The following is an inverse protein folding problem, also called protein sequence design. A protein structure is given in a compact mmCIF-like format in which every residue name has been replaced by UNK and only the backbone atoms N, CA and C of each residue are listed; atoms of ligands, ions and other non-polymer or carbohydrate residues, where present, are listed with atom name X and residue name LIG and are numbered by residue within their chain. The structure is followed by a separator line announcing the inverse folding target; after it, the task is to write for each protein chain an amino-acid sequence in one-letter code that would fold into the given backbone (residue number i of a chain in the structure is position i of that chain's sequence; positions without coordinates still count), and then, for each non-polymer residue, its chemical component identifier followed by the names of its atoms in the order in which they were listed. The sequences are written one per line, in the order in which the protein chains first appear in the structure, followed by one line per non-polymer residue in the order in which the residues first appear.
data_IF_580022749000
#
_entry.id   IF_580022749000
#
_cell.length_a   1.000
_cell.length_b   1.000
_cell.length_c   1.000
_cell.angle_alpha   90.00
_cell.angle_beta   90.00
_cell.angle_gamma   90.00
#
_symmetry.space_group_name_H-M   'P 1'
#
loop_
_entity.id
_entity.type
_entity.pdbx_description
1 polymer ?
#
# COMPACT_ATOMS: atom_id res chain seq x y z
N UNK A 1 13.99 0.52 -11.02
CA UNK A 1 13.86 -0.28 -10.04
C UNK A 1 14.82 -0.19 -8.84
N UNK A 2 14.05 0.05 -7.39
CA UNK A 2 14.84 0.95 -6.50
C UNK A 2 13.93 0.48 -5.46
N UNK A 3 14.59 -0.83 -5.10
CA UNK A 3 13.74 -1.55 -3.88
C UNK A 3 14.16 -1.23 -2.58
N UNK A 4 13.79 -0.71 -1.92
CA UNK A 4 13.84 -0.26 -0.22
C UNK A 4 13.70 -1.38 0.74
N UNK A 5 14.45 -1.80 1.86
CA UNK A 5 14.26 -2.56 2.98
C UNK A 5 13.80 -1.45 4.01
N UNK A 6 12.58 -1.53 4.42
CA UNK A 6 12.09 -1.10 5.27
C UNK A 6 12.14 -1.39 6.71
N UNK A 7 11.93 -3.08 6.69
CA UNK A 7 12.46 -4.08 7.76
C UNK A 7 12.25 -5.15 7.14
N UNK A 8 13.32 -6.18 7.87
CA UNK A 8 13.27 -7.90 7.55
C UNK A 8 11.94 -8.28 6.93
N UNK A 9 11.04 -7.81 7.05
CA UNK A 9 9.80 -8.70 6.72
C UNK A 9 8.73 -7.70 5.24
N UNK A 10 9.64 -6.03 5.65
CA UNK A 10 8.77 -5.43 4.66
C UNK A 10 9.85 -5.09 3.73
N UNK A 11 9.61 -5.04 2.02
CA UNK A 11 10.48 -4.49 0.76
C UNK A 11 8.76 -3.73 -0.09
N UNK A 12 9.85 -2.89 -0.49
CA UNK A 12 8.74 -1.44 -1.32
C UNK A 12 9.88 -1.31 -2.72
N UNK A 13 9.07 -1.70 -3.47
CA UNK A 13 9.66 -0.89 -5.27
C UNK A 13 8.56 -0.80 -5.51
N UNK A 14 9.33 0.71 -6.61
CA UNK A 14 8.46 1.34 -7.09
C UNK A 14 9.42 0.64 -8.72
N UNK A 15 8.26 0.85 -9.75
CA UNK A 15 8.06 0.64 -10.90
C UNK A 15 7.37 1.20 -12.20
N UNK A 16 8.11 0.83 -13.20
CA UNK A 16 8.03 1.91 -14.17
C UNK A 16 7.56 1.11 -15.63
N UNK A 17 6.22 1.60 -16.36
CA UNK A 17 5.57 0.80 -17.64
C UNK A 17 5.93 1.54 -18.53
N UNK A 18 7.11 1.53 -19.39
CA UNK A 18 6.88 2.67 -20.10
C UNK A 18 5.27 2.16 -21.36
N UNK A 19 5.09 3.62 -22.26
CA UNK A 19 4.39 3.29 -23.60
C UNK A 19 4.64 2.15 -24.10
N UNK A 20 4.26 1.40 -24.70
CA UNK A 20 4.38 0.36 -25.83
C UNK A 20 3.29 0.02 -26.90
N UNK A 21 3.39 -0.76 -27.68
CA UNK A 21 2.37 -0.87 -28.79
C UNK A 21 0.99 -1.15 -28.32
N UNK A 22 1.13 -2.02 -27.05
CA UNK A 22 -0.01 -2.99 -26.43
C UNK A 22 -0.03 -1.89 -25.65
N UNK A 23 0.36 -1.41 -24.07
CA UNK A 23 -0.06 -0.56 -23.65
C UNK A 23 0.23 0.66 -23.77
N UNK A 24 -1.05 1.26 -24.08
CA UNK A 24 -1.79 2.87 -24.47
C UNK A 24 -1.08 3.96 -23.78
N UNK A 25 -0.86 3.79 -22.15
CA UNK A 25 -0.97 4.59 -22.13
C UNK A 25 0.90 3.96 -20.38
N UNK A 26 1.12 4.92 -20.23
CA UNK A 26 2.71 4.88 -19.08
C UNK A 26 1.81 4.67 -17.81
N UNK A 27 2.63 3.81 -17.04
CA UNK A 27 2.01 3.59 -15.84
C UNK A 27 3.26 3.48 -14.36
N UNK A 28 2.55 4.13 -13.66
CA UNK A 28 3.56 4.29 -12.57
C UNK A 28 3.07 3.57 -11.17
N UNK A 29 3.98 2.40 -10.94
CA UNK A 29 3.53 1.38 -9.84
C UNK A 29 4.13 1.85 -8.34
N UNK A 30 3.57 1.09 -7.31
CA UNK A 30 4.24 0.91 -5.99
C UNK A 30 3.74 -0.80 -6.21
N UNK A 31 5.10 -1.68 -5.33
CA UNK A 31 5.14 -2.93 -4.95
C UNK A 31 5.31 -3.07 -3.75
N UNK A 32 4.51 -4.02 -2.79
CA UNK A 32 4.92 -4.04 -1.28
C UNK A 32 4.54 -5.61 -1.40
N UNK A 33 6.26 -6.21 -0.84
CA UNK A 33 5.77 -7.81 -0.74
C UNK A 33 6.01 -7.46 1.29
N UNK A 34 5.04 -8.20 2.00
CA UNK A 34 4.90 -8.34 2.91
C UNK A 34 5.22 -10.16 3.29
N UNK A 35 6.01 -10.32 4.26
CA UNK A 35 6.25 -11.83 4.70
C UNK A 35 4.99 -11.97 5.63
N UNK A 36 4.70 -13.42 5.61
CA UNK A 36 3.45 -13.86 6.43
C UNK A 36 4.13 -14.62 7.67
N UNK A 37 3.27 -14.41 8.62
CA UNK A 37 3.50 -15.42 9.66
C UNK A 37 4.15 -16.93 9.10
N UNK A 38 4.71 -17.37 10.00
CA UNK A 38 5.35 -18.92 9.93
C UNK A 38 3.76 -19.71 9.83
N UNK A 39 3.34 -19.79 10.72
CA UNK A 39 1.53 -20.78 10.74
C UNK A 39 0.98 -20.11 9.31
N UNK A 40 1.40 -19.33 8.72
CA UNK A 40 0.11 -18.83 7.46
C UNK A 40 1.16 -19.36 6.12
N UNK A 41 2.19 -19.30 6.59
CA UNK A 41 3.19 -19.79 4.96
C UNK A 41 2.65 -20.20 4.14
N UNK A 42 2.03 -21.79 4.67
CA UNK A 42 1.47 -22.64 3.52
C UNK A 42 0.15 -22.63 3.50
N UNK A 43 -0.69 -21.25 3.72
CA UNK A 43 -2.06 -21.32 3.29
C UNK A 43 -2.36 -21.12 1.91
N UNK A 44 -3.83 -21.51 2.21
CA UNK A 44 -4.08 -21.63 0.29
C UNK A 44 -4.05 -20.11 -0.41
N UNK A 45 -3.26 -19.75 -1.16
CA UNK A 45 -2.78 -18.75 -2.48
C UNK A 45 -4.47 -17.82 -1.98
N UNK A 46 -4.82 -16.70 -2.05
CA UNK A 46 -5.81 -15.45 -2.12
C UNK A 46 -5.32 -14.76 -2.95
N UNK A 47 -6.40 -14.47 -3.79
CA UNK A 47 -6.02 -12.57 -4.77
C UNK A 47 -7.28 -12.34 -4.23
N UNK A 48 -7.09 -10.72 -3.85
CA UNK A 48 -8.23 -9.78 -3.90
C UNK A 48 -7.90 -8.80 -4.42
N UNK A 49 -8.67 -8.21 -5.60
CA UNK A 49 -8.77 -7.04 -6.25
C UNK A 49 -9.78 -6.34 -6.41
N UNK A 50 -9.47 -4.81 -5.94
CA UNK A 50 -10.35 -3.89 -6.34
C UNK A 50 -9.58 -2.60 -7.18
N UNK A 51 -10.64 -1.98 -7.17
CA UNK A 51 -10.95 -0.98 -8.43
C UNK A 51 -10.86 0.46 -7.17
N UNK A 52 -10.66 1.42 -7.88
CA UNK A 52 -10.20 2.65 -7.24
C UNK A 52 -11.95 2.94 -6.27
N UNK A 53 -13.01 3.06 -7.17
CA UNK A 53 -14.30 2.92 -6.79
C UNK A 53 -14.52 2.38 -5.37
N UNK A 54 -13.68 1.10 -5.28
CA UNK A 54 -14.54 0.30 -3.89
C UNK A 54 -13.28 0.69 -2.71
N UNK A 55 -12.53 1.15 -3.18
CA UNK A 55 -11.52 2.03 -2.16
C UNK A 55 -11.97 3.00 -1.25
N UNK A 56 -12.20 3.36 -0.30
CA UNK A 56 -12.70 4.08 0.65
C UNK A 56 -11.38 5.07 0.70
N UNK A 57 -12.15 6.57 0.69
CA UNK A 57 -11.37 7.56 0.85
C UNK A 57 -12.09 9.02 1.87
N UNK A 58 -11.33 9.19 2.86
CA UNK A 58 -11.39 10.12 3.73
C UNK A 58 -10.67 11.60 3.58
N UNK A 59 -11.09 12.75 4.28
CA UNK A 59 -10.90 13.45 4.49
C UNK A 59 -9.71 13.81 6.33
N UNK A 60 -8.66 14.20 6.04
CA UNK A 60 -8.24 14.56 7.20
C UNK A 60 -8.82 16.07 7.77
N UNK A 61 -8.65 15.88 8.84
CA UNK A 61 -8.72 17.65 9.23
C UNK A 61 -8.01 18.53 9.08
N UNK A 62 -6.82 18.03 8.27
CA UNK A 62 -5.87 19.22 7.35
C UNK A 62 -6.27 19.12 5.55
N UNK A 63 -7.02 18.45 5.69
CA UNK A 63 -7.65 18.61 4.26
C UNK A 63 -6.85 17.39 3.12
N UNK A 64 -6.14 16.93 3.86
CA UNK A 64 -4.99 15.97 3.30
C UNK A 64 -5.98 14.65 3.23
N UNK A 65 -6.70 14.66 1.35
CA UNK A 65 -6.85 13.56 1.30
C UNK A 65 -6.28 11.34 1.43
N UNK A 66 -7.06 10.77 2.31
CA UNK A 66 -6.43 9.70 2.60
C UNK A 66 -7.49 8.48 2.27
N UNK A 67 -6.66 7.67 1.13
CA UNK A 67 -7.02 6.33 0.53
C UNK A 67 -6.73 5.31 1.56
N UNK A 68 -7.71 4.74 2.07
CA UNK A 68 -7.52 3.63 2.96
C UNK A 68 -7.95 1.80 2.04
N UNK A 69 -6.22 1.72 2.00
CA UNK A 69 -6.35 0.38 1.49
C UNK A 69 -6.38 -0.93 2.27
N UNK A 70 -5.08 -0.83 3.35
CA UNK A 70 -5.71 -1.75 4.13
C UNK A 70 -5.44 -1.33 6.45
N UNK A 71 -6.39 -1.94 7.14
CA UNK A 71 -6.46 -2.07 8.25
C UNK A 71 -7.55 -0.95 9.17
N UNK A 72 -7.47 -0.05 9.86
CA UNK A 72 -8.50 0.62 10.19
C UNK A 72 -7.87 2.33 10.54
N UNK A 73 -8.64 3.23 10.37
CA UNK A 73 -7.64 4.42 10.62
C UNK A 73 -8.52 5.57 10.23
N UNK A 74 -9.17 6.76 10.94
CA UNK A 74 -9.84 7.64 10.95
C UNK A 74 -11.41 7.30 11.08
N UNK A 75 -11.68 6.31 11.63
CA UNK A 75 -13.34 5.42 11.68
C UNK A 75 -13.75 5.33 10.27
N UNK A 76 -12.62 4.80 9.51
CA UNK A 76 -12.88 4.06 8.31
C UNK A 76 -12.29 2.57 8.27
N UNK A 77 -13.41 1.68 7.94
CA UNK A 77 -13.41 0.47 8.01
C UNK A 77 -12.76 0.04 6.56
N UNK A 78 -11.56 -0.58 6.95
CA UNK A 78 -11.17 -1.46 5.09
C UNK A 78 -11.79 -2.80 4.78
N UNK A 79 -11.73 -2.52 3.17
CA UNK A 79 -11.95 -3.49 2.60
C UNK A 79 -10.81 -4.81 2.00
N UNK A 80 -9.56 -4.71 2.36
CA UNK A 80 -9.06 -5.39 2.41
C UNK A 80 -8.65 -6.54 3.39
N UNK A 81 -8.48 -7.66 3.29
CA UNK A 81 -8.58 -8.63 4.72
C UNK A 81 -6.91 -9.11 4.25
N UNK A 82 -5.99 -8.81 5.38
CA UNK A 82 -4.55 -9.28 5.93
C UNK A 82 -4.52 -10.12 6.72
N UNK A 83 -3.26 -10.56 6.86
CA UNK A 83 -3.16 -11.74 7.15
C UNK A 83 -2.13 -11.61 8.16
N UNK A 84 -1.30 -10.83 7.81
CA UNK A 84 0.24 -10.05 8.49
C UNK A 84 -0.58 -8.59 8.59
N UNK A 85 -1.13 -7.96 10.12
CA UNK A 85 -1.46 -7.05 10.81
C UNK A 85 -0.56 -6.29 9.75
N UNK A 86 -1.15 -5.59 9.36
CA UNK A 86 -0.11 -4.03 8.40
C UNK A 86 -1.27 -3.25 7.91
N UNK A 87 -1.27 -1.76 8.10
CA UNK A 87 -2.03 -0.39 7.64
C UNK A 87 -1.11 -0.17 6.16
N UNK A 88 -2.13 -0.02 5.42
CA UNK A 88 -1.57 0.89 4.12
C UNK A 88 -2.77 1.58 3.87
N UNK A 89 -2.36 2.98 3.80
CA UNK A 89 -2.51 4.23 2.84
C UNK A 89 -2.48 5.22 2.25
N UNK A 90 -2.93 5.85 1.31
CA UNK A 90 -1.90 6.70 0.16
C UNK A 90 -2.62 8.11 1.02
N UNK A 91 -1.82 8.88 1.27
CA UNK A 91 -1.98 10.74 1.51
C UNK A 91 -1.86 11.08 0.18
N UNK A 92 -2.67 11.79 0.05
CA UNK A 92 -2.62 13.09 -1.00
C UNK A 92 -2.46 14.18 -0.24
N UNK A 93 -1.49 14.49 -0.18
CA UNK A 93 -0.77 16.48 0.08
C UNK A 93 0.41 16.82 -0.78
N UNK A 94 0.37 17.81 -1.64
CA UNK A 94 0.86 18.39 -2.00
C UNK A 94 1.80 17.79 -3.10
N UNK A 95 2.05 16.96 -3.17
CA UNK A 95 3.27 16.00 -4.31
C UNK A 95 3.36 14.82 -3.72
N UNK A 96 3.12 14.09 -2.56
CA UNK A 96 3.86 13.25 -1.89
C UNK A 96 2.92 12.02 -1.47
N UNK A 97 3.53 10.76 -2.05
CA UNK A 97 2.18 9.37 -1.11
C UNK A 97 2.70 8.95 -0.44
N UNK A 98 2.84 8.93 1.12
CA UNK A 98 3.12 8.26 2.07
C UNK A 98 2.53 6.82 2.72
N UNK A 99 3.02 5.48 2.31
CA UNK A 99 2.50 4.17 3.03
C UNK A 99 3.21 4.21 3.71
N UNK A 100 2.38 3.85 5.28
CA UNK A 100 2.53 4.33 6.70
C UNK A 100 2.14 2.70 6.83
N UNK A 101 2.98 1.73 7.24
CA UNK A 101 2.92 0.01 8.09
C UNK A 101 2.77 0.39 8.89
N UNK A 102 1.77 0.08 9.80
CA UNK A 102 1.67 -0.34 11.45
C UNK A 102 1.00 -1.63 11.66
N UNK A 103 2.32 -2.90 11.85
CA UNK A 103 2.72 -4.10 12.67
C UNK A 103 3.17 -3.95 13.85
N UNK A 104 2.53 -3.33 14.80
CA UNK A 104 2.60 -2.76 16.57
C UNK A 104 4.56 -3.34 16.73
N UNK A 105 5.03 -3.00 15.50
CA UNK A 105 6.74 -2.44 15.82
C UNK A 105 7.66 -2.46 14.80
N UNK A 106 6.74 -1.99 13.24
CA UNK A 106 7.35 -1.66 12.47
C UNK A 106 6.98 -0.25 12.10
N UNK A 107 7.68 0.75 11.68
CA UNK A 107 7.75 2.10 11.17
C UNK A 107 8.24 2.20 10.16
N UNK A 108 7.73 2.27 9.17
CA UNK A 108 8.68 2.31 7.84
C UNK A 108 7.69 3.61 6.98
N UNK A 109 8.23 4.88 6.85
CA UNK A 109 8.00 6.24 6.33
C UNK A 109 8.87 6.20 4.88
N UNK A 110 8.11 6.15 3.66
CA UNK A 110 8.45 6.51 2.17
C UNK A 110 7.85 7.50 1.92
N UNK A 111 8.93 9.17 2.09
CA UNK A 111 8.22 10.27 1.40
C UNK A 111 9.11 10.06 -0.02
N UNK A 112 8.42 11.24 -0.83
CA UNK A 112 8.45 11.23 -2.16
C UNK A 112 9.08 12.80 -1.76
N UNK A 113 10.52 12.60 -2.17
CA UNK A 113 10.93 14.12 -2.89
C UNK A 113 11.20 14.81 -4.35
#
# INVERSE_FOLDING_TARGET
MSLRNLDPFLFLDEFYVPKTAVFKEQALGLQLWLNLPKEHKMCKQQCQEFLDAQISCTKSQDEAVIKAIAGDSHGVKFQIYTRTPAMFFELYDLSVVTVVVDGSNLHGTSTRS
#
